data_IF_015079769475
#
_entry.id   IF_015079769475
#
_cell.length_a   1.000
_cell.length_b   1.000
_cell.length_c   1.000
_cell.angle_alpha   90.00
_cell.angle_beta   90.00
_cell.angle_gamma   90.00
#
_symmetry.space_group_name_H-M   'P 1'
#
loop_
_entity.id
_entity.type
_entity.pdbx_description
1 polymer ?
#
# COMPACT_ATOMS: atom_id res chain seq x y z
N UNK A 1 14.05 29.55 4.39
CA UNK A 1 14.59 28.02 4.37
C UNK A 1 13.88 26.93 3.90
N UNK A 2 12.90 27.11 4.02
CA UNK A 2 12.04 26.03 3.53
C UNK A 2 12.07 25.62 1.88
N UNK A 3 12.36 26.52 0.92
CA UNK A 3 12.20 26.65 -0.40
C UNK A 3 14.33 25.64 -0.38
N UNK A 4 15.00 25.70 0.17
CA UNK A 4 16.24 25.23 0.05
C UNK A 4 15.99 23.89 0.72
N UNK A 5 15.38 23.33 1.97
CA UNK A 5 14.87 21.97 2.23
C UNK A 5 13.91 20.96 1.42
N UNK A 6 13.28 21.85 0.79
CA UNK A 6 12.58 20.90 -0.04
C UNK A 6 12.99 20.35 -1.20
N UNK A 7 13.91 21.29 -1.77
CA UNK A 7 14.95 21.14 -3.21
C UNK A 7 15.78 19.79 -2.55
N UNK A 8 16.68 20.06 -1.42
CA UNK A 8 17.66 19.03 -1.31
C UNK A 8 16.83 17.68 -1.16
N UNK A 9 15.27 17.56 -0.45
CA UNK A 9 14.92 16.35 0.34
C UNK A 9 14.20 16.03 -1.25
N UNK A 10 14.04 17.07 -2.13
CA UNK A 10 13.51 16.31 -3.98
C UNK A 10 15.10 15.74 -4.46
N UNK A 11 16.19 16.25 -4.42
CA UNK A 11 16.92 15.67 -4.57
C UNK A 11 17.64 14.24 -4.22
N UNK A 12 17.32 14.47 -2.66
CA UNK A 12 17.73 13.08 -2.25
C UNK A 12 16.62 11.98 -2.56
N UNK A 13 15.44 12.35 -3.01
CA UNK A 13 14.63 10.84 -3.26
C UNK A 13 14.60 10.79 -4.72
N UNK A 14 15.13 11.57 -5.47
CA UNK A 14 15.27 11.67 -7.07
C UNK A 14 17.04 10.46 -7.41
N UNK A 15 18.06 10.84 -6.37
CA UNK A 15 18.90 9.96 -6.14
C UNK A 15 18.92 8.87 -5.53
N UNK A 16 18.05 8.38 -4.33
CA UNK A 16 17.47 7.12 -3.69
C UNK A 16 16.71 6.40 -5.03
N UNK A 17 16.33 7.17 -5.78
CA UNK A 17 15.25 6.30 -6.74
C UNK A 17 15.93 5.90 -8.02
N UNK A 18 17.08 7.16 -8.56
CA UNK A 18 17.74 6.55 -9.17
C UNK A 18 18.66 5.02 -9.01
N UNK A 19 19.42 5.11 -8.29
CA UNK A 19 20.36 4.39 -7.65
C UNK A 19 19.67 2.52 -6.72
N UNK A 20 18.19 3.38 -6.38
CA UNK A 20 17.96 1.70 -5.59
C UNK A 20 16.96 1.25 -6.41
N UNK A 21 17.08 1.49 -8.11
CA UNK A 21 15.96 0.78 -8.79
C UNK A 21 17.15 -0.07 -9.66
N UNK A 22 18.23 0.23 -9.41
CA UNK A 22 19.37 -0.37 -10.16
C UNK A 22 19.61 -1.40 -9.89
N UNK A 23 19.39 -2.74 -11.04
CA UNK A 23 19.40 -3.89 -10.73
C UNK A 23 21.18 -4.20 -11.21
N UNK A 24 21.43 -5.02 -10.35
CA UNK A 24 23.04 -5.23 -10.56
C UNK A 24 22.91 -6.19 -12.12
N UNK A 25 24.05 -5.93 -13.19
CA UNK A 25 24.23 -6.36 -14.32
C UNK A 25 23.84 -8.19 -14.55
N UNK A 26 24.27 -9.12 -13.51
CA UNK A 26 23.90 -10.19 -13.69
C UNK A 26 22.30 -10.46 -12.87
N UNK A 27 21.90 -9.93 -11.84
CA UNK A 27 20.16 -9.74 -11.49
C UNK A 27 19.50 -9.52 -12.91
N UNK A 28 19.75 -8.46 -13.71
CA UNK A 28 19.02 -8.50 -15.21
C UNK A 28 19.19 -9.11 -16.23
N UNK A 29 20.40 -10.36 -15.82
CA UNK A 29 20.59 -11.40 -17.06
C UNK A 29 19.81 -12.44 -16.03
N UNK A 30 20.07 -12.77 -15.10
CA UNK A 30 19.20 -13.99 -14.45
C UNK A 30 17.58 -14.16 -14.22
N UNK A 31 17.02 -12.87 -14.14
CA UNK A 31 15.74 -12.05 -14.43
C UNK A 31 15.30 -12.40 -15.77
N UNK A 32 16.38 -11.95 -17.01
CA UNK A 32 15.94 -11.84 -18.09
C UNK A 32 15.47 -13.40 -18.50
N UNK A 33 17.00 -14.36 -18.44
CA UNK A 33 16.38 -15.11 -18.65
C UNK A 33 16.32 -16.17 -18.09
N UNK A 34 15.37 -16.23 -16.81
CA UNK A 34 13.97 -16.42 -16.01
C UNK A 34 12.58 -16.38 -16.63
N UNK A 35 12.61 -14.79 -17.16
CA UNK A 35 11.51 -14.07 -17.70
C UNK A 35 11.23 -15.19 -19.33
N UNK A 36 12.40 -15.09 -20.14
CA UNK A 36 12.28 -15.53 -21.17
C UNK A 36 11.64 -17.03 -21.35
N UNK A 37 12.68 -17.94 -20.10
CA UNK A 37 12.14 -19.19 -20.07
C UNK A 37 10.57 -19.52 -20.10
N UNK A 38 10.08 -18.29 -18.71
CA UNK A 38 8.78 -18.69 -18.34
C UNK A 38 7.26 -18.16 -19.27
N UNK A 39 7.88 -17.28 -20.29
CA UNK A 39 6.98 -16.81 -21.43
C UNK A 39 6.97 -17.75 -22.59
N UNK A 40 8.50 -18.56 -23.16
CA UNK A 40 8.80 -19.42 -23.73
C UNK A 40 7.72 -20.96 -23.77
N UNK A 41 7.46 -20.73 -22.14
CA UNK A 41 6.54 -22.16 -21.49
C UNK A 41 5.45 -21.94 -21.45
N UNK A 42 5.07 -20.84 -21.30
CA UNK A 42 3.76 -20.34 -21.36
C UNK A 42 2.74 -20.76 -23.13
N UNK A 43 4.09 -20.25 -24.00
CA UNK A 43 3.85 -20.42 -25.14
C UNK A 43 3.61 -21.96 -25.93
N UNK A 44 4.80 -22.73 -25.59
CA UNK A 44 4.75 -24.54 -25.71
C UNK A 44 3.48 -25.20 -24.61
N UNK A 45 3.07 -24.70 -23.73
CA UNK A 45 1.60 -25.02 -23.07
C UNK A 45 0.62 -24.94 -23.49
N UNK A 46 0.64 -23.28 -24.09
CA UNK A 46 -1.04 -22.92 -24.91
C UNK A 46 -0.78 -23.56 -26.45
N UNK A 47 0.36 -23.97 -26.89
CA UNK A 47 0.68 -24.77 -28.20
C UNK A 47 0.30 -26.20 -28.17
N UNK A 48 0.46 -26.71 -26.77
CA UNK A 48 0.20 -28.14 -26.47
C UNK A 48 -1.14 -27.78 -26.33
N UNK A 49 -2.04 -27.27 -25.48
CA UNK A 49 -3.44 -27.30 -25.52
C UNK A 49 -4.25 -26.98 -26.56
N UNK A 50 -3.79 -26.26 -27.65
CA UNK A 50 -4.25 -26.20 -29.16
C UNK A 50 -4.34 -27.69 -30.19
N UNK A 51 -2.76 -28.33 -29.55
CA UNK A 51 -2.73 -29.81 -30.47
C UNK A 51 -3.57 -30.30 -29.56
N UNK A 52 -3.95 -30.62 -28.50
CA UNK A 52 -5.08 -31.57 -27.58
C UNK A 52 -6.47 -31.54 -28.41
N UNK A 53 -6.57 -29.99 -28.42
CA UNK A 53 -7.95 -29.87 -28.74
C UNK A 53 -8.38 -30.16 -30.35
N UNK A 54 -7.71 -29.85 -30.95
CA UNK A 54 -7.68 -30.09 -32.44
C UNK A 54 -7.15 -32.07 -32.67
N UNK A 55 -6.46 -32.37 -31.68
CA UNK A 55 -6.07 -33.96 -32.31
C UNK A 55 -7.32 -35.35 -31.35
N UNK A 56 -7.79 -34.38 -31.02
CA UNK A 56 -9.10 -35.08 -30.10
C UNK A 56 -10.05 -36.33 -30.84
N UNK A 57 -8.98 -37.63 -29.65
CA UNK A 57 -9.85 -38.82 -30.02
C UNK A 57 -8.67 -39.47 -31.32
N UNK A 58 -7.44 -38.65 -31.33
CA UNK A 58 -6.28 -39.43 -32.25
C UNK A 58 -5.17 -40.17 -31.47
N UNK A 59 -4.72 -41.25 -31.97
CA UNK A 59 -4.38 -42.04 -31.43
C UNK A 59 -2.78 -41.36 -30.79
N UNK A 60 -2.24 -40.28 -31.83
CA UNK A 60 -1.42 -39.12 -31.90
C UNK A 60 -1.50 -38.22 -30.70
N UNK A 61 -2.36 -37.97 -30.48
CA UNK A 61 -2.62 -37.31 -29.45
C UNK A 61 -2.93 -37.61 -27.83
N UNK A 62 -3.32 -39.58 -27.79
CA UNK A 62 -3.40 -40.21 -26.39
C UNK A 62 -1.82 -40.22 -26.44
N UNK A 63 -0.92 -40.36 -27.24
CA UNK A 63 0.88 -40.90 -26.99
C UNK A 63 1.07 -39.87 -26.69
N UNK A 64 0.72 -38.58 -27.39
CA UNK A 64 1.77 -37.51 -26.66
C UNK A 64 1.26 -36.49 -25.18
N UNK A 65 0.07 -37.66 -24.50
CA UNK A 65 -0.15 -37.19 -23.05
C UNK A 65 -1.29 -36.50 -22.84
N UNK A 66 -2.36 -35.85 -24.18
CA UNK A 66 -3.67 -35.34 -24.08
C UNK A 66 -4.37 -36.31 -23.05
N UNK A 67 -5.46 -35.18 -22.14
CA UNK A 67 -6.02 -35.79 -21.50
C UNK A 67 -7.23 -36.76 -21.70
N UNK A 68 -7.77 -37.69 -22.03
CA UNK A 68 -9.14 -37.80 -22.05
C UNK A 68 -9.69 -37.07 -21.27
N UNK A 69 -11.00 -36.92 -22.36
CA UNK A 69 -12.19 -36.21 -21.83
C UNK A 69 -13.15 -36.52 -20.41
N UNK A 70 -12.41 -37.88 -20.16
CA UNK A 70 -13.14 -38.22 -18.97
C UNK A 70 -12.31 -37.91 -17.43
N UNK A 71 -10.92 -37.55 -17.82
CA UNK A 71 -9.53 -37.08 -16.45
C UNK A 71 -9.70 -35.80 -16.14
N UNK A 72 -11.05 -34.90 -16.60
CA UNK A 72 -10.80 -33.33 -16.13
C UNK A 72 -10.84 -33.64 -14.72
N UNK A 73 -9.93 -33.44 -13.74
CA UNK A 73 -10.23 -33.40 -12.59
C UNK A 73 -11.46 -31.92 -11.82
N UNK A 74 -12.04 -32.63 -11.09
CA UNK A 74 -13.62 -31.39 -10.66
C UNK A 74 -12.87 -30.12 -10.36
N UNK A 75 -13.06 -28.89 -10.56
CA UNK A 75 -12.69 -27.47 -10.59
C UNK A 75 -12.84 -27.57 -9.27
N UNK A 76 -12.01 -27.52 -8.54
CA UNK A 76 -12.37 -27.52 -6.83
C UNK A 76 -11.45 -27.74 -5.87
N UNK A 77 -10.62 -28.85 -6.39
CA UNK A 77 -9.81 -29.66 -5.59
C UNK A 77 -8.38 -29.31 -5.71
N UNK A 78 -8.00 -28.11 -5.32
CA UNK A 78 -5.93 -27.92 -5.41
C UNK A 78 -5.62 -28.78 -4.30
N UNK A 79 -4.89 -29.77 -4.46
CA UNK A 79 -4.03 -30.80 -3.70
C UNK A 79 -2.91 -29.88 -2.71
N UNK A 80 -3.40 -29.57 -1.49
CA UNK A 80 -2.08 -28.95 -0.92
C UNK A 80 -1.50 -30.07 -0.48
N UNK A 81 -0.51 -30.54 -1.25
CA UNK A 81 0.82 -31.78 -1.37
C UNK A 81 1.73 -30.92 -0.19
N UNK A 82 1.63 -31.31 0.67
CA UNK A 82 2.56 -31.05 2.09
C UNK A 82 3.80 -32.42 1.56
N UNK A 83 4.80 -31.41 1.04
CA UNK A 83 5.85 -32.20 0.35
C UNK A 83 7.08 -32.12 2.24
N UNK A 84 7.01 -33.08 2.57
CA UNK A 84 7.54 -33.55 3.77
C UNK A 84 9.41 -33.83 2.60
N UNK A 85 10.41 -32.89 3.08
CA UNK A 85 11.44 -32.70 2.94
C UNK A 85 12.20 -34.09 3.71
N UNK A 86 12.18 -35.07 2.90
CA UNK A 86 13.10 -36.25 2.96
C UNK A 86 14.79 -35.76 2.50
N UNK A 87 15.73 -35.96 3.17
CA UNK A 87 16.80 -35.43 3.22
C UNK A 87 17.72 -36.48 1.91
N UNK A 88 17.05 -36.64 1.24
CA UNK A 88 17.50 -37.34 -0.06
C UNK A 88 19.06 -36.73 -0.98
N UNK A 89 19.77 -37.90 -0.62
CA UNK A 89 21.39 -37.64 -1.08
C UNK A 89 21.43 -36.29 -2.25
N UNK A 90 22.33 -35.37 -2.02
CA UNK A 90 22.86 -34.77 -3.19
C UNK A 90 23.08 -35.07 -4.49
N UNK A 91 21.96 -35.38 -5.25
CA UNK A 91 22.55 -35.83 -6.95
C UNK A 91 23.01 -34.59 -7.34
N UNK A 92 24.26 -35.20 -8.25
CA UNK A 92 24.98 -33.76 -9.04
C UNK A 92 24.21 -33.01 -9.95
N UNK A 93 24.24 -31.67 -9.62
CA UNK A 93 23.19 -30.78 -10.42
C UNK A 93 22.94 -30.90 -12.11
N UNK A 94 22.40 -31.09 -12.86
CA UNK A 94 22.86 -31.05 -13.93
C UNK A 94 23.35 -29.97 -14.42
N UNK A 95 24.37 -30.03 -15.75
CA UNK A 95 24.50 -28.81 -16.60
C UNK A 95 23.55 -28.61 -17.48
N UNK A 96 24.00 -27.08 -18.32
CA UNK A 96 22.95 -26.84 -19.35
C UNK A 96 23.07 -27.79 -20.60
N UNK A 97 24.13 -28.02 -20.53
CA UNK A 97 24.16 -29.14 -21.81
C UNK A 97 23.73 -30.32 -21.65
N UNK A 98 23.26 -30.68 -20.16
CA UNK A 98 23.43 -32.34 -20.49
C UNK A 98 21.54 -31.90 -20.19
N UNK A 99 20.92 -30.79 -19.66
CA UNK A 99 19.44 -30.47 -19.91
C UNK A 99 18.93 -30.19 -21.47
N UNK A 100 20.04 -29.61 -22.05
CA UNK A 100 19.53 -29.38 -23.51
C UNK A 100 19.71 -30.58 -24.25
N UNK A 101 20.26 -31.44 -24.18
CA UNK A 101 20.70 -33.05 -24.51
C UNK A 101 19.25 -33.31 -24.26
N UNK A 102 18.64 -33.94 -23.50
CA UNK A 102 17.54 -34.37 -23.09
C UNK A 102 16.17 -33.49 -23.20
N UNK A 103 16.10 -32.24 -23.42
CA UNK A 103 15.25 -31.15 -24.25
C UNK A 103 15.10 -31.86 -25.78
N UNK A 104 16.37 -32.04 -26.58
CA UNK A 104 16.46 -32.56 -27.50
C UNK A 104 15.99 -33.82 -28.13
N UNK A 105 16.68 -34.47 -27.19
CA UNK A 105 16.14 -36.18 -27.25
C UNK A 105 14.66 -36.44 -27.31
N UNK A 106 13.85 -35.50 -26.15
CA UNK A 106 12.41 -35.40 -26.47
C UNK A 106 11.52 -34.86 -27.41
N UNK A 107 12.27 -33.69 -27.91
CA UNK A 107 11.97 -33.12 -29.41
C UNK A 107 12.23 -33.78 -30.62
N UNK A 108 13.17 -34.81 -30.73
CA UNK A 108 13.28 -35.67 -31.36
C UNK A 108 11.87 -36.71 -31.60
N UNK A 109 11.42 -37.40 -30.14
CA UNK A 109 10.53 -38.51 -30.03
C UNK A 109 9.49 -37.40 -30.56
N UNK A 110 9.11 -36.23 -30.58
CA UNK A 110 7.93 -35.60 -30.69
C UNK A 110 8.35 -35.25 -32.25
N UNK A 111 9.08 -35.54 -32.88
CA UNK A 111 8.93 -34.95 -34.50
C UNK A 111 9.00 -36.66 -34.98
N UNK A 112 9.23 -37.76 -34.29
CA UNK A 112 8.82 -38.83 -34.84
C UNK A 112 7.72 -39.47 -34.93
N UNK A 113 7.00 -39.04 -33.74
CA UNK A 113 5.44 -39.36 -33.97
C UNK A 113 4.25 -38.62 -34.81
N UNK A 114 5.29 -37.60 -35.59
CA UNK A 114 3.50 -36.93 -36.72
C UNK A 114 3.63 -37.62 -38.04
N UNK A 115 3.91 -38.86 -38.20
CA UNK A 115 3.39 -40.10 -39.47
C UNK A 115 1.68 -39.90 -39.11
N UNK A 116 1.29 -39.97 -40.31
CA UNK A 116 -0.28 -39.88 -40.75
C UNK A 116 -1.28 -38.78 -40.26
N UNK A 117 -0.57 -37.67 -39.88
CA UNK A 117 -1.47 -36.59 -39.32
C UNK A 117 -2.09 -35.45 -40.74
N UNK A 118 -3.01 -34.96 -41.07
CA UNK A 118 -3.35 -34.05 -41.75
C UNK A 118 -4.08 -32.89 -41.58
N UNK A 119 -4.53 -32.25 -42.51
CA UNK A 119 -5.38 -31.01 -41.95
C UNK A 119 -4.69 -29.80 -40.97
N UNK A 120 -5.74 -29.66 -40.07
CA UNK A 120 -5.58 -28.94 -38.51
C UNK A 120 -4.72 -29.45 -37.80
N UNK A 121 -4.84 -30.77 -37.34
CA UNK A 121 -4.41 -31.62 -36.58
C UNK A 121 -2.50 -31.61 -36.63
N UNK A 122 -2.32 -31.39 -38.05
CA UNK A 122 -1.23 -32.09 -38.49
C UNK A 122 -0.18 -29.88 -38.01
N UNK A 123 -0.96 -29.26 -38.42
CA UNK A 123 -0.70 -28.09 -38.26
C UNK A 123 -0.54 -27.50 -36.43
N UNK A 124 -1.53 -27.86 -35.88
CA UNK A 124 -1.02 -27.50 -34.41
C UNK A 124 -0.05 -28.40 -33.70
N UNK A 125 -0.08 -29.44 -33.88
CA UNK A 125 1.09 -30.36 -33.69
C UNK A 125 2.61 -29.87 -33.85
N UNK A 126 2.21 -29.49 -35.45
CA UNK A 126 3.74 -28.71 -35.67
C UNK A 126 3.94 -27.30 -35.31
N UNK A 127 2.97 -26.45 -34.81
CA UNK A 127 3.11 -25.45 -33.99
C UNK A 127 3.86 -25.46 -32.06
N UNK A 128 2.97 -26.87 -32.17
CA UNK A 128 3.52 -27.71 -30.73
C UNK A 128 5.39 -27.60 -30.70
N UNK A 129 5.46 -28.40 -31.46
CA UNK A 129 6.75 -28.63 -31.65
C UNK A 129 7.94 -27.59 -32.04
N UNK A 130 7.24 -26.65 -32.63
CA UNK A 130 8.11 -25.58 -32.78
C UNK A 130 8.15 -24.77 -31.75
N UNK A 131 7.29 -24.62 -31.08
CA UNK A 131 7.21 -23.80 -29.74
C UNK A 131 8.13 -24.66 -28.80
N UNK A 132 7.69 -26.10 -28.41
CA UNK A 132 9.31 -26.44 -27.60
C UNK A 132 10.05 -26.60 -28.01
N UNK A 133 10.96 -26.78 -29.13
CA UNK A 133 12.22 -26.31 -29.56
C UNK A 133 12.79 -25.34 -29.01
N UNK A 134 12.11 -24.20 -29.45
CA UNK A 134 12.32 -22.58 -29.12
C UNK A 134 12.72 -22.57 -27.36
N UNK A 135 11.91 -23.46 -26.86
CA UNK A 135 12.01 -23.16 -25.00
C UNK A 135 13.14 -24.43 -24.41
N UNK A 136 13.84 -25.06 -25.16
CA UNK A 136 14.45 -25.85 -24.56
C UNK A 136 15.74 -25.39 -24.46
N UNK A 137 16.59 -24.51 -24.89
CA UNK A 137 17.81 -23.83 -24.58
C UNK A 137 17.71 -22.53 -23.11
N UNK A 138 16.65 -21.47 -23.53
CA UNK A 138 16.27 -20.99 -22.27
C UNK A 138 15.84 -21.36 -20.88
N UNK A 139 14.62 -22.50 -21.10
CA UNK A 139 14.76 -23.26 -19.64
C UNK A 139 15.71 -24.33 -19.23
N UNK A 140 16.90 -24.74 -20.09
CA UNK A 140 17.71 -25.66 -19.17
C UNK A 140 18.99 -23.86 -19.09
N UNK A 141 18.97 -23.29 -19.47
CA UNK A 141 19.49 -21.88 -18.72
C UNK A 141 19.36 -21.35 -17.48
N UNK A 142 17.86 -21.06 -17.51
CA UNK A 142 16.90 -20.83 -15.92
C UNK A 142 16.97 -22.47 -15.41
N UNK A 143 16.72 -23.46 -15.31
CA UNK A 143 17.39 -24.60 -14.67
C UNK A 143 18.57 -24.59 -13.95
N UNK A 144 19.25 -24.62 -14.53
CA UNK A 144 20.67 -24.32 -13.35
C UNK A 144 21.23 -22.76 -12.81
N UNK A 145 20.50 -21.74 -12.83
CA UNK A 145 20.33 -20.40 -12.42
C UNK A 145 20.24 -21.05 -10.74
N UNK A 146 20.73 -21.27 -10.16
CA UNK A 146 21.10 -21.02 -8.79
C UNK A 146 20.43 -19.77 -7.89
N UNK A 147 19.12 -19.52 -7.21
CA UNK A 147 18.89 -18.28 -7.06
C UNK A 147 20.25 -17.80 -5.88
N UNK A 148 20.33 -16.79 -6.52
CA UNK A 148 21.38 -15.77 -5.92
C UNK A 148 21.33 -15.52 -4.24
N UNK A 149 22.06 -15.89 -2.98
CA UNK A 149 21.52 -15.91 -1.97
C UNK A 149 21.05 -14.58 -1.74
N UNK A 150 20.19 -14.36 -0.77
CA UNK A 150 19.88 -12.54 -0.24
C UNK A 150 20.87 -11.98 -0.36
N UNK A 151 21.91 -12.84 0.92
CA UNK A 151 23.02 -11.70 0.85
C UNK A 151 23.52 -11.04 0.19
N UNK A 152 24.34 -11.92 -0.82
CA UNK A 152 25.06 -11.85 -1.81
C UNK A 152 24.43 -10.36 -2.78
N UNK A 153 23.14 -10.82 -3.13
CA UNK A 153 22.32 -9.82 -4.27
C UNK A 153 22.68 -8.66 -3.03
N UNK A 154 22.19 -8.64 -2.05
CA UNK A 154 22.45 -7.15 -1.27
C UNK A 154 23.89 -6.21 -1.20
N UNK A 155 24.60 -7.71 -0.66
CA UNK A 155 26.36 -6.73 -1.49
C UNK A 155 27.09 -6.17 -2.50
N UNK A 156 26.02 -7.27 -3.56
CA UNK A 156 26.39 -6.79 -5.07
C UNK A 156 25.99 -5.61 -5.32
N UNK A 157 24.94 -4.69 -4.96
CA UNK A 157 23.36 -3.88 -5.07
C UNK A 157 24.34 -2.61 -4.54
N UNK A 158 24.74 -3.03 -3.04
CA UNK A 158 25.23 -1.87 -2.37
C UNK A 158 26.77 -1.79 -2.66
N UNK A 159 27.82 -2.59 -3.57
CA UNK A 159 28.48 -2.34 -4.22
C UNK A 159 28.41 -1.33 -5.12
N UNK A 160 27.88 -1.31 -5.84
CA UNK A 160 27.54 -0.55 -6.93
C UNK A 160 26.81 0.53 -7.00
N UNK A 161 26.00 1.00 -6.35
CA UNK A 161 24.82 1.63 -5.77
C UNK A 161 24.39 2.16 -4.40
N UNK A 162 24.97 1.36 -3.57
CA UNK A 162 25.01 1.82 -2.23
C UNK A 162 24.95 2.88 -1.67
N UNK A 163 26.41 3.46 -1.79
CA UNK A 163 26.74 4.79 -1.55
C UNK A 163 26.35 5.76 -2.07
N UNK A 164 25.85 5.73 -3.20
CA UNK A 164 24.88 7.17 -3.81
C UNK A 164 23.27 7.23 -3.43
N UNK A 165 22.95 5.92 -3.16
CA UNK A 165 21.42 5.92 -1.84
C UNK A 165 21.90 6.64 -0.64
N UNK A 166 23.42 5.81 0.26
CA UNK A 166 23.28 6.25 1.34
C UNK A 166 23.48 7.85 1.35
N UNK A 167 23.60 8.76 0.55
CA UNK A 167 24.50 10.31 0.18
C UNK A 167 22.88 10.66 -0.24
N UNK A 168 21.88 10.20 -0.90
CA UNK A 168 20.40 9.90 -1.05
C UNK A 168 19.68 10.49 0.07
N UNK A 169 19.66 9.01 0.60
CA UNK A 169 18.78 9.17 2.54
C UNK A 169 19.48 10.14 3.11
N UNK A 170 20.53 10.25 3.25
CA UNK A 170 21.23 11.25 4.14
C UNK A 170 20.50 12.89 3.70
N UNK A 171 20.73 13.58 2.08
CA UNK A 171 19.96 14.25 2.17
C UNK A 171 18.10 14.63 2.22
N UNK A 172 17.66 13.21 2.09
CA UNK A 172 16.20 13.44 2.46
C UNK A 172 15.78 13.19 4.17
N UNK A 173 16.67 12.83 4.91
CA UNK A 173 16.51 13.38 5.79
C UNK A 173 16.67 14.55 6.60
N UNK A 174 18.52 15.14 5.83
CA UNK A 174 18.67 16.74 5.95
C UNK A 174 17.59 17.72 5.59
N UNK A 175 16.70 17.28 4.72
CA UNK A 175 16.08 17.80 3.85
C UNK A 175 14.77 17.74 4.78
N UNK A 176 14.27 17.09 5.15
CA UNK A 176 12.81 16.58 5.68
C UNK A 176 12.97 17.31 7.50
N UNK A 177 13.95 16.99 7.85
CA UNK A 177 14.61 17.99 8.95
C UNK A 177 14.05 19.35 9.11
N UNK A 178 15.52 20.07 8.27
CA UNK A 178 15.42 21.68 7.57
C UNK A 178 13.56 21.91 7.07
N UNK A 179 12.79 21.01 6.70
CA UNK A 179 11.72 21.48 6.53
C UNK A 179 10.51 21.83 7.45
N UNK A 180 10.98 20.87 8.19
CA UNK A 180 10.40 20.90 9.24
C UNK A 180 10.38 21.83 10.70
N UNK A 181 11.90 22.16 10.71
CA UNK A 181 12.32 23.22 11.73
C UNK A 181 11.45 24.52 10.93
N UNK A 182 11.59 24.67 9.50
CA UNK A 182 11.20 26.01 8.87
C UNK A 182 9.45 25.90 9.26
N UNK A 183 9.13 25.16 9.23
CA UNK A 183 7.15 25.05 9.69
C UNK A 183 7.17 25.39 10.98
N UNK A 184 7.63 24.86 11.85
CA UNK A 184 8.09 24.96 13.45
C UNK A 184 8.74 26.55 13.32
N UNK A 185 9.37 26.59 13.19
CA UNK A 185 9.42 28.63 13.00
C UNK A 185 8.42 29.10 12.56
N UNK A 186 8.36 29.29 11.30
CA UNK A 186 6.83 29.71 10.89
C UNK A 186 5.52 29.63 11.56
N UNK A 187 5.58 28.46 12.16
CA UNK A 187 4.20 28.49 13.52
C UNK A 187 4.57 28.99 14.70
N UNK A 188 5.94 29.11 14.86
CA UNK A 188 5.91 29.93 16.41
C UNK A 188 6.34 30.94 15.97
N UNK A 189 7.00 32.18 15.16
CA UNK A 189 6.83 33.26 14.51
C UNK A 189 5.68 34.01 14.36
N UNK A 190 4.77 33.64 14.89
CA UNK A 190 3.16 34.37 14.38
C UNK A 190 3.47 35.89 14.96
N UNK A 191 4.31 36.51 14.62
CA UNK A 191 4.34 38.39 14.83
C UNK A 191 2.74 38.54 14.72
N UNK A 192 1.82 39.22 15.26
CA UNK A 192 0.54 39.61 14.90
C UNK A 192 0.56 40.45 14.15
N UNK A 193 0.08 40.17 12.60
CA UNK A 193 -0.03 40.89 11.59
C UNK A 193 -0.57 42.46 11.71
N UNK A 194 0.21 43.30 12.38
CA UNK A 194 -0.47 44.67 12.58
C UNK A 194 -2.11 45.02 12.08
N UNK A 195 -3.24 44.78 13.14
CA UNK A 195 -4.23 44.63 12.54
C UNK A 195 -5.28 43.40 12.69
N UNK A 196 -5.24 42.74 13.05
CA UNK A 196 -6.00 41.69 13.58
C UNK A 196 -5.77 41.12 14.89
N UNK A 197 -6.79 40.83 15.04
CA UNK A 197 -7.35 40.38 16.68
C UNK A 197 -6.37 39.38 16.90
N UNK A 198 -4.99 39.45 18.10
CA UNK A 198 -4.06 38.89 18.29
C UNK A 198 -4.04 37.50 17.96
N UNK A 199 -2.88 36.57 18.14
CA UNK A 199 -2.79 35.32 17.89
C UNK A 199 -3.45 34.26 18.99
N UNK A 200 -4.20 33.82 18.50
CA UNK A 200 -5.70 33.35 18.89
C UNK A 200 -5.46 32.17 19.74
N UNK A 201 -5.33 31.58 20.87
CA UNK A 201 -4.70 30.43 21.91
C UNK A 201 -5.37 29.86 21.78
N UNK A 202 -5.36 28.53 20.80
CA UNK A 202 -5.89 26.84 20.75
C UNK A 202 -6.50 26.51 22.05
N UNK A 203 -6.03 26.66 23.26
CA UNK A 203 -6.21 26.28 24.41
C UNK A 203 -7.62 27.06 25.13
N UNK A 204 -7.30 28.40 24.82
CA UNK A 204 -8.56 29.38 25.02
C UNK A 204 -9.82 29.35 23.80
N UNK A 205 -9.28 28.67 22.36
CA UNK A 205 -10.74 28.49 22.32
C UNK A 205 -11.20 27.54 22.28
N UNK A 206 -10.57 26.32 22.94
CA UNK A 206 -10.95 24.98 22.98
C UNK A 206 -11.89 24.64 24.52
N UNK A 207 -11.00 25.88 25.79
CA UNK A 207 -11.73 26.07 26.28
C UNK A 207 -13.62 26.79 26.63
N UNK A 208 -13.37 27.51 25.60
CA UNK A 208 -14.70 28.67 25.07
C UNK A 208 -15.87 28.09 24.55
N UNK A 209 -14.97 26.83 23.87
CA UNK A 209 -16.04 25.99 22.58
C UNK A 209 -16.39 24.68 23.91
N UNK A 210 -15.77 24.32 24.79
CA UNK A 210 -15.99 23.59 25.80
C UNK A 210 -17.09 23.98 26.54
N UNK A 211 -16.82 25.43 26.88
CA UNK A 211 -18.32 26.01 27.78
C UNK A 211 -19.57 26.18 27.16
N UNK A 212 -19.33 26.46 26.10
CA UNK A 212 -20.14 26.74 24.61
C UNK A 212 -21.60 25.96 24.83
N UNK A 213 -20.80 24.55 24.56
CA UNK A 213 -20.83 23.24 24.17
C UNK A 213 -22.02 22.52 25.80
N UNK A 214 -20.84 23.10 26.97
CA UNK A 214 -21.66 22.31 28.18
C UNK A 214 -23.13 23.62 28.02
N UNK A 215 -23.09 24.69 28.47
CA UNK A 215 -24.26 25.81 28.18
C UNK A 215 -25.50 25.23 27.43
N UNK A 216 -25.07 25.09 26.37
CA UNK A 216 -26.44 24.28 25.19
C UNK A 216 -26.87 23.30 25.67
N UNK A 217 -25.70 22.05 26.20
CA UNK A 217 -26.49 20.68 27.16
C UNK A 217 -27.63 20.87 28.12
N UNK A 218 -27.01 21.87 28.69
CA UNK A 218 -28.01 22.56 30.29
C UNK A 218 -29.16 23.00 29.51
N UNK A 219 -29.00 23.81 28.91
CA UNK A 219 -30.26 24.99 28.13
C UNK A 219 -31.41 23.45 27.67
N UNK A 220 -30.72 22.31 26.95
CA UNK A 220 -31.02 21.29 26.44
C UNK A 220 -32.08 20.20 27.31
N UNK A 221 -31.84 20.32 28.35
CA UNK A 221 -32.40 19.41 29.53
C UNK A 221 -33.75 19.80 29.93
N UNK A 222 -34.64 20.71 29.52
CA UNK A 222 -36.03 20.24 30.06
C UNK A 222 -36.83 19.91 29.45
N UNK A 223 -37.66 19.30 29.72
CA UNK A 223 -38.83 18.10 29.45
C UNK A 223 -39.64 18.40 28.35
N UNK A 224 -40.11 19.63 27.55
CA UNK A 224 -41.01 20.05 27.23
C UNK A 224 -40.00 20.75 25.65
N UNK A 225 -40.15 19.47 24.61
CA UNK A 225 -39.02 19.97 23.57
C UNK A 225 -39.05 21.61 23.05
N UNK A 226 -37.91 22.12 23.51
CA UNK A 226 -37.64 23.82 23.57
C UNK A 226 -37.65 24.11 22.47
N UNK A 227 -37.02 25.55 22.96
CA UNK A 227 -37.04 26.25 21.41
C UNK A 227 -35.57 25.56 20.57
N UNK A 228 -36.59 24.58 19.82
CA UNK A 228 -35.87 24.03 18.36
C UNK A 228 -34.93 24.57 17.50
N UNK A 229 -35.78 25.78 16.94
CA UNK A 229 -35.45 26.66 16.03
C UNK A 229 -34.03 27.43 16.44
N UNK A 230 -34.31 28.06 17.89
CA UNK A 230 -32.96 28.32 18.68
C UNK A 230 -31.75 27.80 18.70
N UNK A 231 -32.14 26.39 19.34
CA UNK A 231 -31.15 25.25 19.14
C UNK A 231 -30.32 24.76 18.12
N UNK A 232 -31.03 24.79 17.04
CA UNK A 232 -30.86 24.46 15.75
C UNK A 232 -29.46 25.66 15.25
N UNK A 233 -30.31 27.01 14.93
CA UNK A 233 -29.27 28.09 15.10
C UNK A 233 -28.16 28.61 15.92
N UNK A 234 -28.43 28.05 16.76
CA UNK A 234 -27.04 27.92 18.33
C UNK A 234 -25.73 26.91 17.71
N UNK A 235 -26.47 25.89 17.29
CA UNK A 235 -25.57 24.89 17.25
C UNK A 235 -25.01 25.19 15.65
N UNK A 236 -25.78 25.70 14.50
CA UNK A 236 -24.82 26.19 12.79
C UNK A 236 -23.90 27.24 13.98
N UNK A 237 -24.13 28.15 14.31
CA UNK A 237 -23.49 29.14 14.84
C UNK A 237 -21.58 28.46 15.47
N UNK A 238 -22.41 27.26 16.44
CA UNK A 238 -20.72 27.07 17.02
C UNK A 238 -20.30 26.02 16.17
N UNK A 239 -20.92 25.54 15.39
CA UNK A 239 -19.79 25.15 13.68
C UNK A 239 -19.11 26.01 13.00
N UNK A 240 -19.76 26.99 12.86
CA UNK A 240 -19.10 27.93 11.73
C UNK A 240 -18.15 28.65 12.97
N UNK A 241 -18.12 29.21 13.86
CA UNK A 241 -17.89 30.11 14.83
C UNK A 241 -16.78 30.19 15.58
N UNK A 242 -16.93 28.82 16.14
CA UNK A 242 -15.93 28.12 17.42
C UNK A 242 -15.41 26.88 16.81
N UNK A 243 -15.74 26.07 16.10
CA UNK A 243 -15.38 25.07 15.42
C UNK A 243 -13.91 25.37 14.52
N UNK A 244 -14.49 25.63 13.28
CA UNK A 244 -13.62 26.39 12.18
C UNK A 244 -12.32 27.09 12.61
N UNK A 245 -12.16 28.18 13.65
CA UNK A 245 -11.00 28.38 13.81
C UNK A 245 -10.17 27.42 14.70
N UNK A 246 -10.28 26.27 15.44
CA UNK A 246 -9.71 25.43 15.89
C UNK A 246 -9.42 24.23 15.27
N UNK A 247 -10.02 24.53 14.02
CA UNK A 247 -9.51 23.56 12.83
C UNK A 247 -8.59 24.29 11.51
N UNK A 248 -8.47 25.23 12.15
CA UNK A 248 -7.45 26.17 11.13
C UNK A 248 -6.05 25.91 11.86
N UNK A 249 -6.35 26.67 13.08
CA UNK A 249 -5.56 26.55 14.37
C UNK A 249 -4.60 24.82 14.22
N UNK A 250 -5.36 23.98 13.78
CA UNK A 250 -4.67 22.61 13.74
C UNK A 250 -3.25 22.09 13.62
N UNK A 251 -2.73 23.09 13.04
CA UNK A 251 -1.02 23.20 12.23
C UNK A 251 -0.14 23.99 13.12
N UNK A 252 -0.63 24.65 13.98
CA UNK A 252 -0.26 25.12 15.31
C UNK A 252 -0.10 24.36 16.38
N UNK A 253 -0.83 23.54 16.73
CA UNK A 253 -1.07 22.77 17.93
C UNK A 253 -0.06 21.78 17.27
N UNK A 254 -0.03 20.88 16.40
CA UNK A 254 0.96 19.93 15.75
C UNK A 254 2.51 20.40 15.82
N UNK A 255 2.66 21.75 15.72
CA UNK A 255 3.86 21.88 15.26
C UNK A 255 4.39 22.06 16.76
N UNK A 256 3.23 22.58 17.99
CA UNK A 256 4.23 22.98 18.79
C UNK A 256 4.24 21.34 19.70
N UNK A 257 3.38 20.83 19.83
CA UNK A 257 3.46 19.78 20.45
C UNK A 257 3.58 18.12 19.68
N UNK A 258 4.06 18.45 18.66
CA UNK A 258 3.72 16.91 17.74
C UNK A 258 2.81 16.29 17.08
N UNK A 259 3.08 15.20 16.33
CA UNK A 259 1.88 14.28 16.08
C UNK A 259 1.19 13.61 17.09
N UNK A 260 2.16 13.08 17.88
CA UNK A 260 1.86 12.39 18.99
C UNK A 260 0.46 12.85 19.69
N UNK A 261 1.05 14.48 20.28
CA UNK A 261 0.28 15.33 21.31
C UNK A 261 -0.75 15.74 20.23
N UNK A 262 -0.45 16.26 18.83
CA UNK A 262 -2.12 16.40 18.25
C UNK A 262 -3.00 15.59 18.40
N UNK A 263 -3.07 14.14 17.93
CA UNK A 263 -3.34 12.92 17.86
C UNK A 263 -4.47 12.74 19.22
N UNK A 264 -3.73 13.02 20.19
CA UNK A 264 -4.34 13.05 21.72
C UNK A 264 -5.32 13.74 21.91
N UNK A 265 -5.05 15.82 21.73
CA UNK A 265 -6.10 16.54 21.48
C UNK A 265 -6.97 16.15 20.44
N UNK A 266 -6.92 15.77 19.03
CA UNK A 266 -7.80 16.30 18.17
C UNK A 266 -8.41 14.87 18.12
N UNK A 267 -8.48 13.65 18.72
CA UNK A 267 -8.90 12.52 18.92
C UNK A 267 -10.34 12.55 19.41
N UNK A 268 -10.22 12.98 20.86
CA UNK A 268 -11.86 13.73 21.23
C UNK A 268 -12.51 14.93 20.36
N UNK A 269 -11.77 15.61 20.30
CA UNK A 269 -12.12 16.84 19.69
C UNK A 269 -13.04 16.44 18.26
N UNK A 270 -12.59 15.45 17.31
CA UNK A 270 -13.48 14.96 16.28
C UNK A 270 -14.18 14.48 16.59
N UNK A 271 -14.46 13.63 17.84
CA UNK A 271 -15.50 13.10 18.36
C UNK A 271 -16.24 13.93 19.01
N UNK A 272 -16.14 15.05 19.10
CA UNK A 272 -17.67 16.20 19.64
C UNK A 272 -17.59 16.66 18.32
N UNK A 273 -17.14 17.45 17.49
CA UNK A 273 -17.29 17.64 16.22
C UNK A 273 -18.55 17.46 15.44
N UNK A 274 -18.46 15.87 15.60
CA UNK A 274 -19.11 14.38 14.99
C UNK A 274 -20.47 14.43 15.46
N UNK A 275 -20.34 14.58 17.12
CA UNK A 275 -21.71 14.72 17.75
C UNK A 275 -22.78 15.39 17.44
N UNK A 276 -21.99 17.22 17.54
CA UNK A 276 -22.58 18.08 16.96
C UNK A 276 -23.29 17.96 16.08
N UNK A 277 -22.70 17.51 15.23
CA UNK A 277 -23.36 17.13 13.48
C UNK A 277 -24.24 16.50 13.42
N UNK A 278 -24.04 15.10 14.20
CA UNK A 278 -25.77 14.32 14.35
C UNK A 278 -26.87 15.31 15.05
N UNK A 279 -26.12 15.96 16.25
CA UNK A 279 -27.20 16.92 16.78
C UNK A 279 -28.41 17.78 16.09
N UNK A 280 -27.34 18.52 15.28
CA UNK A 280 -27.81 19.29 14.12
C UNK A 280 -28.68 18.50 13.16
N UNK A 281 -27.94 17.50 12.80
CA UNK A 281 -29.07 16.51 12.00
C UNK A 281 -30.89 16.19 12.47
N UNK A 282 -30.52 15.55 13.70
CA UNK A 282 -31.33 15.38 14.62
C UNK A 282 -32.48 16.31 14.72
N UNK A 283 -32.39 17.43 15.24
CA UNK A 283 -32.98 18.64 15.05
C UNK A 283 -33.70 19.17 13.82
N UNK A 284 -32.84 18.66 12.50
CA UNK A 284 -33.86 19.06 11.50
C UNK A 284 -34.70 17.65 10.88
N UNK A 285 -34.10 16.80 11.48
CA UNK A 285 -35.57 15.58 12.10
C UNK A 285 -36.64 15.61 12.71
N UNK A 286 -36.92 16.55 13.60
CA UNK A 286 -37.42 17.10 14.25
C UNK A 286 -37.25 16.12 16.27
N UNK A 287 -36.09 15.45 16.17
CA UNK A 287 -35.99 14.59 16.72
C UNK A 287 -35.21 14.88 18.52
N UNK A 288 -35.93 15.87 19.08
CA UNK A 288 -35.17 16.15 20.39
C UNK A 288 -34.24 15.73 21.07
N UNK A 289 -34.63 14.63 21.82
CA UNK A 289 -34.30 13.62 22.52
C UNK A 289 -32.90 13.37 22.11
N UNK A 290 -32.67 12.81 21.01
CA UNK A 290 -31.53 12.50 20.32
C UNK A 290 -30.29 13.29 19.76
N UNK A 291 -31.28 14.66 19.64
CA UNK A 291 -30.64 15.51 19.63
C UNK A 291 -29.88 16.36 20.73
N UNK A 292 -30.71 16.44 22.11
CA UNK A 292 -29.74 16.38 23.14
C UNK A 292 -29.15 15.87 23.59
N UNK A 293 -29.18 14.51 23.44
CA UNK A 293 -27.85 13.48 23.92
C UNK A 293 -26.88 13.63 22.80
N UNK A 294 -27.10 13.80 22.09
CA UNK A 294 -25.64 14.05 20.77
C UNK A 294 -25.08 15.37 21.48
N UNK A 295 -25.35 16.59 22.11
CA UNK A 295 -25.20 17.40 22.54
C UNK A 295 -24.36 17.41 23.65
N UNK A 296 -24.52 16.78 24.96
CA UNK A 296 -24.20 16.04 25.82
C UNK A 296 -23.08 15.27 25.57
N UNK A 297 -23.05 14.38 24.76
CA UNK A 297 -21.47 13.68 24.75
C UNK A 297 -20.56 14.57 23.73
N UNK A 298 -20.96 15.58 23.09
CA UNK A 298 -20.45 16.66 22.66
C UNK A 298 -19.44 17.32 23.47
N UNK A 299 -20.26 17.46 24.98
CA UNK A 299 -19.90 18.98 25.89
C UNK A 299 -18.72 17.50 26.71
N UNK A 300 -18.74 16.19 26.80
CA UNK A 300 -17.89 15.11 27.39
C UNK A 300 -16.71 15.11 26.60
N UNK A 301 -16.82 15.06 25.27
CA UNK A 301 -16.01 14.87 24.67
C UNK A 301 -15.18 16.10 24.27
N UNK A 302 -15.33 17.46 24.46
CA UNK A 302 -14.94 18.65 24.43
C UNK A 302 -14.02 18.59 26.01
N UNK A 303 -14.78 18.12 27.62
CA UNK A 303 -13.87 17.91 28.58
C UNK A 303 -12.81 16.91 28.32
N UNK A 304 -12.71 15.80 27.84
CA UNK A 304 -11.57 14.91 27.00
C UNK A 304 -10.97 15.60 26.55
N UNK A 305 -10.79 16.49 25.41
CA UNK A 305 -10.04 17.43 24.67
C UNK A 305 -9.03 18.10 25.28
N UNK A 306 -10.18 19.26 26.29
CA UNK A 306 -9.37 20.04 27.07
C UNK A 306 -8.26 19.06 28.10
N UNK A 307 -8.50 18.10 28.86
CA UNK A 307 -7.83 17.51 29.68
C UNK A 307 -6.38 16.98 29.04
N UNK A 308 -6.84 16.35 27.37
CA UNK A 308 -5.68 15.60 26.61
C UNK A 308 -4.82 16.73 26.66
N UNK A 309 -5.26 18.41 26.24
CA UNK A 309 -3.99 19.25 25.97
C UNK A 309 -3.55 19.86 27.24
N UNK A 310 -3.98 19.96 28.45
CA UNK A 310 -3.21 19.84 29.51
C UNK A 310 -2.30 18.72 30.26
N UNK A 311 -2.40 17.59 29.64
CA UNK A 311 -1.48 16.33 29.37
C UNK A 311 -0.43 16.47 28.60
N UNK A 312 -0.93 17.44 27.50
CA UNK A 312 0.16 17.38 26.12
C UNK A 312 1.39 18.51 26.62
N UNK A 313 1.01 19.61 27.25
CA UNK A 313 1.36 20.84 27.56
C UNK A 313 2.45 20.91 28.95
N UNK A 314 1.49 19.73 30.06
CA UNK A 314 2.80 19.18 31.14
C UNK A 314 3.67 18.29 30.60
N UNK A 315 3.85 17.45 29.59
CA UNK A 315 4.73 16.74 28.94
C UNK A 315 5.58 17.54 28.29
N UNK A 316 5.25 18.65 27.46
CA UNK A 316 6.20 19.39 26.64
C UNK A 316 6.90 20.67 27.65
N UNK A 317 6.28 20.65 28.88
CA UNK A 317 7.10 21.81 29.94
C UNK A 317 7.75 21.01 31.01
N UNK A 318 8.33 19.27 30.72
CA UNK A 318 8.92 18.74 31.71
C UNK A 318 10.19 18.19 30.84
#
# INVERSE_FOLDING_TARGET
>A
MKNVGLAILIGGIALCASYGARLSPEMRAELSTQGKAKLLGGEAKAAFEAWCAAGKGTPAAKADGCPAEQDKPAEGAAPKAEKKAEAKAEKPKPTVEALVAEGRAKLAGMQAGAAGLDGEPAKARAAWVAAFEKQIEPSAQAAVLLPTPPGTRVSAWFAESGVFFLIGLALVLAGAIMARKAVKAEALSDKPKSGGAGPVDFGVLLGELRVAARGRADEMTGADGGDRAGAKAAIEAMQHEQFAPLVEARGKLQARYGLAGYAEVFGPFSGAERRINRAWSALVDEHWPRARDSVLQAAEALDEAVAALERVVAQADG
#
